data_IF_673380696729
#
_entry.id   IF_673380696729
#
_cell.length_a   1.000
_cell.length_b   1.000
_cell.length_c   1.000
_cell.angle_alpha   90.00
_cell.angle_beta   90.00
_cell.angle_gamma   90.00
#
_symmetry.space_group_name_H-M   'P 1'
#
loop_
_entity.id
_entity.type
_entity.pdbx_description
1 polymer ?
#
# COMPACT_ATOMS: atom_id res chain seq x y z
N UNK A 1 -7.55 30.10 -5.09
CA UNK A 1 -7.05 28.80 -4.61
C UNK A 1 -7.47 27.87 -5.45
N UNK A 2 -7.01 27.15 -6.21
CA UNK A 2 -7.81 25.80 -6.94
C UNK A 2 -7.41 24.58 -5.77
N UNK A 3 -8.44 24.60 -5.42
CA UNK A 3 -9.41 23.48 -4.48
C UNK A 3 -9.10 21.99 -5.41
N UNK A 4 -9.05 21.97 -6.62
CA UNK A 4 -8.70 20.65 -7.37
C UNK A 4 -7.44 20.35 -7.47
N UNK A 5 -6.46 21.58 -7.61
CA UNK A 5 -4.80 21.29 -7.49
C UNK A 5 -4.38 20.90 -5.74
N UNK A 6 -5.06 21.49 -5.17
CA UNK A 6 -4.77 21.26 -3.66
C UNK A 6 -5.42 19.68 -3.47
N UNK A 7 -6.63 19.18 -3.53
CA UNK A 7 -7.00 17.52 -3.66
C UNK A 7 -5.79 16.95 -4.17
N UNK A 8 -5.12 17.01 -5.13
CA UNK A 8 -4.46 16.41 -6.12
C UNK A 8 -3.05 16.23 -5.71
N UNK A 9 -2.72 17.10 -5.26
CA UNK A 9 -1.03 17.63 -4.28
C UNK A 9 -1.35 16.40 -3.51
N UNK A 10 -2.42 16.82 -2.63
CA UNK A 10 -2.79 15.76 -1.34
C UNK A 10 -2.86 14.31 -1.21
N UNK A 11 -3.42 13.87 -2.85
CA UNK A 11 -3.97 12.80 -2.78
C UNK A 11 -2.50 11.88 -3.48
N UNK A 12 -1.65 12.43 -4.00
CA UNK A 12 -0.63 12.20 -4.62
C UNK A 12 0.45 12.19 -3.48
N UNK A 13 0.87 12.45 -2.23
CA UNK A 13 1.68 12.81 -1.43
C UNK A 13 1.02 11.26 -0.47
N UNK A 14 -0.15 11.58 -0.36
CA UNK A 14 -0.89 10.47 0.45
C UNK A 14 -0.58 8.78 -0.47
N UNK A 15 -0.46 8.90 -1.67
CA UNK A 15 -0.43 7.42 -2.18
C UNK A 15 1.22 7.37 -2.50
N UNK A 16 2.43 8.02 -2.29
CA UNK A 16 3.58 7.69 -2.57
C UNK A 16 3.78 7.43 -1.36
N UNK A 17 3.42 7.74 -0.49
CA UNK A 17 3.42 7.70 1.43
C UNK A 17 3.07 6.27 1.60
N UNK A 18 1.93 5.95 1.02
CA UNK A 18 1.27 4.26 0.91
C UNK A 18 1.99 3.34 0.07
N UNK A 19 2.17 3.54 -0.94
CA UNK A 19 3.28 2.61 -2.10
C UNK A 19 4.35 2.42 -1.49
N UNK A 20 5.39 3.47 -0.96
CA UNK A 20 6.45 3.04 -0.33
C UNK A 20 6.34 2.33 1.50
N UNK A 21 5.66 2.60 1.70
CA UNK A 21 5.07 1.34 2.87
C UNK A 21 4.53 0.08 2.16
N UNK A 22 4.13 0.16 1.17
CA UNK A 22 3.80 -1.63 0.98
C UNK A 22 5.24 -1.99 -0.20
N UNK A 23 5.84 -1.41 -0.45
CA UNK A 23 6.89 -1.91 -1.34
C UNK A 23 8.21 -2.18 0.29
N UNK A 24 8.24 -1.74 0.97
CA UNK A 24 8.73 -1.76 2.22
C UNK A 24 8.86 -2.70 3.34
N UNK A 25 7.35 -2.97 3.84
CA UNK A 25 7.24 -3.96 5.05
C UNK A 25 7.47 -5.17 4.17
N UNK A 26 6.92 -5.73 3.26
CA UNK A 26 7.14 -6.91 3.03
C UNK A 26 9.01 -7.30 2.81
N UNK A 27 9.88 -6.56 2.65
CA UNK A 27 11.06 -6.65 2.57
C UNK A 27 11.53 -6.23 4.25
N UNK A 28 11.20 -5.71 4.97
CA UNK A 28 11.18 -6.05 6.69
C UNK A 28 10.92 -7.78 7.32
N UNK A 29 9.42 -8.30 6.31
CA UNK A 29 9.39 -9.90 6.70
C UNK A 29 10.37 -10.21 6.14
N UNK A 30 11.38 -10.19 5.35
CA UNK A 30 12.03 -11.08 4.64
C UNK A 30 12.79 -11.09 5.53
N UNK A 31 13.42 -10.03 5.85
CA UNK A 31 14.82 -10.01 6.71
C UNK A 31 14.12 -10.56 8.45
N UNK A 32 13.19 -10.33 9.09
CA UNK A 32 12.61 -10.77 10.10
C UNK A 32 12.44 -12.34 9.84
N UNK A 33 12.18 -12.50 9.11
CA UNK A 33 11.93 -14.63 8.74
C UNK A 33 13.16 -15.43 8.57
N UNK A 34 14.15 -14.40 8.27
CA UNK A 34 15.89 -15.21 8.48
C UNK A 34 16.38 -14.70 9.82
N UNK A 35 15.19 -13.74 10.88
CA UNK A 35 16.16 -13.35 12.02
C UNK A 35 15.29 -13.72 13.33
N UNK A 36 14.44 -14.83 12.92
CA UNK A 36 13.09 -14.79 13.77
C UNK A 36 13.59 -15.72 14.84
N UNK A 37 15.23 -16.38 15.06
CA UNK A 37 15.14 -17.08 15.99
C UNK A 37 16.16 -15.84 16.45
N UNK A 38 16.59 -15.06 16.57
CA UNK A 38 17.22 -14.24 17.46
C UNK A 38 16.25 -13.10 17.96
N UNK A 39 16.42 -13.39 19.82
CA UNK A 39 15.39 -12.65 20.14
C UNK A 39 15.33 -10.80 19.79
N UNK A 40 16.87 -10.55 20.27
CA UNK A 40 16.67 -8.90 19.85
C UNK A 40 16.71 -8.42 18.81
N UNK A 41 16.87 -9.26 17.64
CA UNK A 41 16.16 -8.68 16.50
C UNK A 41 15.41 -8.58 15.87
N UNK A 42 14.73 -9.88 16.40
CA UNK A 42 13.23 -9.90 16.25
C UNK A 42 12.15 -9.32 16.62
N UNK A 43 13.03 -8.32 18.05
CA UNK A 43 11.86 -7.89 18.53
C UNK A 43 12.00 -6.17 18.18
N UNK A 44 13.42 -5.66 17.38
CA UNK A 44 13.57 -4.59 16.87
C UNK A 44 12.89 -4.78 15.34
N UNK A 45 12.76 -5.95 15.07
CA UNK A 45 11.73 -5.86 13.39
C UNK A 45 10.54 -5.91 13.89
N UNK A 46 9.76 -6.56 15.05
CA UNK A 46 8.40 -6.04 15.41
C UNK A 46 8.20 -4.60 15.43
N UNK A 47 8.65 -3.62 16.13
CA UNK A 47 8.96 -2.18 17.02
C UNK A 47 8.46 -1.76 15.19
N UNK A 48 9.72 -1.71 14.22
CA UNK A 48 9.88 -1.29 12.54
C UNK A 48 8.44 -1.39 12.09
N UNK A 49 7.86 -2.85 11.92
CA UNK A 49 6.87 -3.30 11.12
C UNK A 49 5.52 -2.81 12.04
N UNK A 50 5.27 -2.33 13.31
CA UNK A 50 4.54 -2.02 14.23
C UNK A 50 3.94 -0.11 13.56
N UNK A 51 5.61 0.28 13.69
CA UNK A 51 5.82 1.95 13.21
C UNK A 51 5.11 1.94 11.89
N UNK A 52 5.88 1.28 10.61
CA UNK A 52 5.39 1.21 9.91
C UNK A 52 3.89 1.47 9.21
N UNK A 53 3.43 0.61 9.54
CA UNK A 53 2.13 0.01 9.02
C UNK A 53 0.72 0.93 9.69
N UNK A 54 1.33 1.05 10.87
CA UNK A 54 0.11 1.85 11.80
C UNK A 54 0.59 3.00 11.59
N UNK A 55 1.53 3.88 11.96
CA UNK A 55 1.69 5.35 11.91
C UNK A 55 2.20 5.79 10.28
N UNK A 56 1.99 4.96 9.19
CA UNK A 56 2.50 5.48 7.97
C UNK A 56 1.76 5.07 7.05
N UNK A 57 1.42 3.80 6.95
CA UNK A 57 0.88 3.23 6.06
C UNK A 57 -0.59 3.21 5.98
N UNK A 58 -1.21 3.04 7.10
CA UNK A 58 -2.24 2.99 7.65
C UNK A 58 -3.03 4.60 7.25
N UNK A 59 -2.66 5.80 8.13
CA UNK A 59 -3.15 6.68 7.27
C UNK A 59 -3.27 6.83 6.21
N UNK A 60 -1.86 6.83 5.73
CA UNK A 60 -1.86 7.15 4.19
C UNK A 60 -2.94 6.13 3.58
N UNK A 61 -3.26 5.21 3.52
CA UNK A 61 -3.89 4.78 2.95
C UNK A 61 -5.27 5.16 3.28
N UNK A 62 -5.65 5.45 4.66
CA UNK A 62 -7.02 5.97 4.47
C UNK A 62 -7.12 7.43 3.90
N UNK A 63 -6.28 8.09 3.55
CA UNK A 63 -5.86 9.36 3.21
C UNK A 63 -5.97 9.26 1.89
N UNK A 64 -5.35 8.25 1.18
CA UNK A 64 -5.62 8.46 -0.47
C UNK A 64 -7.04 8.20 -0.79
N UNK A 65 -7.66 7.46 -0.24
CA UNK A 65 -8.76 6.80 -0.60
C UNK A 65 -9.84 8.01 -0.49
N UNK A 66 -9.39 9.11 0.51
CA UNK A 66 -10.66 10.44 0.98
C UNK A 66 -10.46 11.00 -0.10
N UNK A 67 -8.77 11.44 -0.20
CA UNK A 67 -8.61 12.54 -1.33
C UNK A 67 -8.80 11.98 -3.41
N UNK A 68 -8.56 10.76 -3.17
CA UNK A 68 -9.10 10.26 -4.68
C UNK A 68 -10.45 10.51 -4.31
N UNK A 69 -12.05 10.57 -3.53
CA UNK A 69 -12.80 10.42 -3.68
C UNK A 69 -13.23 12.23 -3.54
N UNK A 70 -12.74 12.94 -3.22
CA UNK A 70 -12.61 14.13 -3.22
C UNK A 70 -12.37 14.65 -4.64
N UNK A 71 -11.26 14.41 -5.31
CA UNK A 71 -11.03 14.66 -6.52
C UNK A 71 -12.03 13.83 -7.44
N UNK A 72 -12.83 12.68 -7.09
CA UNK A 72 -13.67 12.36 -8.48
C UNK A 72 -15.34 13.18 -8.10
N UNK A 73 -15.12 13.89 -6.94
CA UNK A 73 -16.35 15.28 -6.72
C UNK A 73 -15.86 16.18 -7.38
N UNK A 74 -14.80 16.73 -7.47
CA UNK A 74 -14.34 17.47 -8.14
C UNK A 74 -14.30 17.74 -9.76
N UNK A 75 -14.13 16.93 -10.02
CA UNK A 75 -13.89 16.37 -11.49
C UNK A 75 -15.48 16.28 -12.38
N UNK A 76 -16.19 15.37 -10.87
CA UNK A 76 -17.67 14.89 -11.68
C UNK A 76 -17.30 13.39 -11.34
N UNK A 77 -18.55 12.66 -10.92
CA UNK A 77 -18.65 11.32 -10.80
C UNK A 77 -19.30 10.33 -12.20
N UNK A 78 -19.37 11.34 -13.40
CA UNK A 78 -18.87 10.77 -14.99
C UNK A 78 -17.94 9.85 -15.21
N UNK A 79 -17.14 10.40 -14.56
CA UNK A 79 -15.62 9.94 -14.65
C UNK A 79 -15.80 8.43 -13.97
N UNK A 80 -16.31 7.90 -13.27
CA UNK A 80 -16.60 6.41 -12.93
C UNK A 80 -17.16 6.02 -14.23
N UNK A 81 -17.58 6.16 -15.33
CA UNK A 81 -18.07 5.34 -16.29
C UNK A 81 -16.69 5.17 -17.26
N UNK A 82 -15.50 6.08 -17.01
CA UNK A 82 -14.39 5.86 -17.72
C UNK A 82 -13.69 4.43 -17.69
N UNK A 83 -12.98 3.42 -18.48
CA UNK A 83 -12.63 2.33 -18.71
C UNK A 83 -10.99 2.36 -17.59
N UNK A 84 -10.14 3.56 -17.94
CA UNK A 84 -8.86 3.60 -16.91
C UNK A 84 -9.11 4.29 -15.54
N UNK A 85 -10.83 4.67 -15.25
CA UNK A 85 -10.45 4.94 -14.03
C UNK A 85 -11.26 3.82 -13.37
N UNK A 86 -12.32 2.80 -13.88
CA UNK A 86 -12.89 1.66 -13.58
C UNK A 86 -11.54 0.56 -13.13
N UNK A 87 -10.06 0.91 -14.21
CA UNK A 87 -9.10 0.00 -13.84
C UNK A 87 -8.14 0.54 -12.63
N UNK A 88 -8.28 1.88 -12.60
CA UNK A 88 -7.43 2.19 -11.33
C UNK A 88 -8.45 1.95 -10.30
N UNK A 89 -9.66 1.81 -10.07
CA UNK A 89 -9.92 1.89 -8.97
C UNK A 89 -10.03 0.14 -8.67
N UNK A 90 -10.13 -0.51 -9.19
CA UNK A 90 -10.22 -2.28 -9.45
C UNK A 90 -8.63 -2.52 -8.90
N UNK A 91 -7.49 -1.87 -9.49
CA UNK A 91 -6.32 -2.18 -8.33
C UNK A 91 -5.67 -1.56 -7.15
N UNK A 92 -6.56 -0.28 -7.32
CA UNK A 92 -6.61 0.00 -5.54
C UNK A 92 -7.11 -0.39 -5.02
N UNK A 93 -8.18 -1.44 -5.01
CA UNK A 93 -9.15 -2.16 -4.27
C UNK A 93 -8.22 -3.02 -3.84
N UNK A 94 -7.80 -4.07 -5.17
CA UNK A 94 -6.54 -5.05 -4.67
C UNK A 94 -5.46 -4.78 -3.73
N UNK A 95 -4.97 -3.47 -3.98
CA UNK A 95 -3.54 -3.09 -3.32
C UNK A 95 -4.25 -2.63 -1.68
N UNK A 96 -5.52 -2.14 -1.37
CA UNK A 96 -6.07 -2.36 -0.10
C UNK A 96 -6.12 -3.62 0.47
N UNK A 97 -7.06 -4.42 -0.45
CA UNK A 97 -7.04 -5.83 0.24
C UNK A 97 -5.62 -6.46 0.92
N UNK A 98 -4.34 -5.97 -0.39
CA UNK A 98 -3.29 -6.69 -0.09
C UNK A 98 -2.36 -5.71 1.38
N UNK A 99 -2.95 -4.75 1.34
CA UNK A 99 -2.91 -4.09 2.97
C UNK A 99 -3.13 -4.49 3.62
N UNK A 100 -4.45 -5.10 4.40
CA UNK A 100 -5.14 -5.47 5.59
C UNK A 100 -4.00 -7.26 5.07
N UNK A 101 -3.65 -7.83 4.08
CA UNK A 101 -3.23 -8.93 4.21
C UNK A 101 -1.72 -8.93 4.78
N UNK A 102 -1.00 -7.64 4.47
CA UNK A 102 -0.18 -7.58 5.24
C UNK A 102 -0.41 -7.42 6.80
N UNK A 103 -1.11 -6.70 7.53
CA UNK A 103 -1.52 -6.39 8.79
C UNK A 103 -1.62 -7.65 9.52
N UNK A 104 -2.19 -8.14 8.79
CA UNK A 104 -2.55 -10.38 9.25
C UNK A 104 -1.10 -10.69 9.50
N UNK A 105 0.04 -10.61 8.33
CA UNK A 105 1.32 -11.05 8.27
C UNK A 105 1.89 -10.75 9.83
N UNK A 106 1.87 -9.10 9.95
CA UNK A 106 2.20 -8.72 11.10
C UNK A 106 1.52 -8.88 12.37
N UNK A 107 0.87 -9.12 12.60
CA UNK A 107 -0.07 -9.70 13.61
C UNK A 107 0.56 -11.60 13.80
N UNK A 108 0.87 -11.71 13.01
CA UNK A 108 1.66 -13.09 13.12
C UNK A 108 3.01 -13.22 13.57
N UNK A 109 3.85 -12.37 13.23
CA UNK A 109 5.07 -11.45 13.50
C UNK A 109 5.41 -11.25 14.83
N UNK A 110 4.29 -10.43 15.10
CA UNK A 110 4.32 -10.46 16.88
C UNK A 110 3.68 -11.03 17.72
N UNK A 111 3.01 -12.27 17.12
CA UNK A 111 2.76 -13.14 18.24
C UNK A 111 3.87 -14.49 17.76
N UNK A 112 4.61 -14.39 17.19
CA UNK A 112 5.74 -15.42 16.62
C UNK A 112 5.33 -16.75 16.79
N UNK A 113 4.04 -16.10 15.13
CA UNK A 113 3.32 -17.83 14.65
C UNK A 113 3.46 -17.36 13.28
N UNK A 114 4.60 -17.30 12.79
CA UNK A 114 4.76 -17.05 11.39
C UNK A 114 5.63 -18.12 11.08
N UNK A 115 4.95 -19.01 9.95
CA UNK A 115 5.31 -20.02 9.21
C UNK A 115 5.75 -20.56 8.18
N UNK A 116 6.27 -18.67 7.40
CA UNK A 116 6.41 -18.90 5.93
C UNK A 116 7.96 -18.22 5.47
N UNK A 117 8.70 -18.79 4.83
CA UNK A 117 9.61 -18.53 4.83
C UNK A 117 10.26 -17.31 4.26
N UNK A 118 11.34 -16.84 4.07
CA UNK A 118 11.70 -15.55 3.96
C UNK A 118 11.16 -15.43 1.86
N UNK A 119 11.36 -16.33 1.45
CA UNK A 119 11.62 -16.69 -0.01
C UNK A 119 9.95 -16.26 -0.37
N UNK A 120 8.76 -16.54 0.64
CA UNK A 120 7.39 -16.19 0.48
C UNK A 120 7.21 -14.87 0.32
N UNK A 121 8.03 -14.21 1.33
CA UNK A 121 7.66 -12.74 1.57
C UNK A 121 8.70 -12.03 0.45
N UNK A 122 9.86 -12.21 0.02
CA UNK A 122 10.07 -11.70 -1.14
C UNK A 122 9.24 -11.90 -2.78
N UNK A 123 8.28 -12.98 -2.66
CA UNK A 123 7.42 -13.14 -3.94
C UNK A 123 6.49 -12.31 -3.15
N UNK A 124 6.00 -12.40 -2.39
CA UNK A 124 4.65 -11.19 -2.03
C UNK A 124 5.29 -9.91 -2.70
N UNK A 125 6.41 -9.41 -2.26
CA UNK A 125 7.15 -8.08 -1.97
C UNK A 125 6.87 -7.69 -3.88
N UNK A 126 6.48 -8.27 -4.70
CA UNK A 126 6.57 -8.01 -6.08
C UNK A 126 5.63 -7.97 -6.75
N UNK A 127 4.56 -8.09 -5.89
CA UNK A 127 2.98 -7.57 -6.09
C UNK A 127 2.66 -6.47 -5.81
N UNK A 128 3.18 -5.52 -5.00
CA UNK A 128 3.09 -4.12 -4.66
C UNK A 128 3.11 -3.04 -6.28
N UNK A 129 4.65 -4.15 -6.56
CA UNK A 129 5.30 -2.94 -7.57
C UNK A 129 4.42 -3.80 -8.82
N UNK A 130 3.85 -4.56 -9.03
CA UNK A 130 3.95 -4.85 -10.59
C UNK A 130 2.16 -3.97 -10.39
N UNK A 131 1.45 -4.29 -9.11
CA UNK A 131 0.31 -3.04 -9.33
C UNK A 131 0.75 -1.89 -9.69
N UNK A 132 1.59 -1.21 -8.79
CA UNK A 132 2.05 0.18 -9.19
C UNK A 132 2.32 0.66 -10.24
N UNK A 133 2.89 -0.46 -11.24
CA UNK A 133 3.08 -0.05 -12.84
C UNK A 133 2.25 -0.45 -13.39
N UNK A 134 1.20 -0.90 -13.50
CA UNK A 134 -0.08 -1.26 -13.81
C UNK A 134 -1.06 -0.01 -13.91
N UNK A 135 -1.07 0.43 -12.54
CA UNK A 135 -1.63 1.95 -12.12
C UNK A 135 -0.95 2.73 -12.63
N UNK A 136 0.18 2.90 -12.67
CA UNK A 136 0.53 4.34 -13.41
C UNK A 136 0.61 4.08 -14.83
N UNK A 137 0.64 3.24 -15.63
CA UNK A 137 0.30 3.28 -16.62
C UNK A 137 -1.63 3.48 -17.60
N UNK A 138 -2.22 3.03 -16.64
CA UNK A 138 -3.45 3.15 -17.07
C UNK A 138 -3.55 4.95 -16.48
N UNK A 139 -3.13 5.20 -15.43
CA UNK A 139 -3.22 6.40 -14.90
C UNK A 139 -2.86 7.77 -16.13
N UNK A 140 -1.89 7.30 -16.64
CA UNK A 140 -0.72 8.26 -17.56
C UNK A 140 -1.77 8.18 -19.06
N UNK A 141 -1.59 6.77 -19.43
CA UNK A 141 -2.33 6.30 -21.09
C UNK A 141 -3.73 6.59 -20.90
N UNK A 142 -4.70 6.47 -19.72
CA UNK A 142 -5.78 6.35 -19.96
C UNK A 142 -6.89 5.84 -20.97
N UNK A 143 -6.20 4.70 -21.04
CA UNK A 143 -6.94 3.90 -22.04
C UNK A 143 -8.38 3.81 -21.86
N UNK A 144 -9.15 4.16 -23.17
CA UNK A 144 -10.73 3.67 -23.68
C UNK A 144 -11.11 2.40 -23.07
#
# INVERSE_FOLDING_TARGET
MNTYLLFKSLHLISVISWMAGLLYLPRIFVYHAENSSEIKTSEIFKIMEKKLFFYIMTPAMILSWVFGLLLIHSIGFHQLGQTWMLLKIVFVVILTIYHFYLGRILGQFKLDLNTHSHKFYRFINEIPTLLLILIIFVVVFKPI
#
